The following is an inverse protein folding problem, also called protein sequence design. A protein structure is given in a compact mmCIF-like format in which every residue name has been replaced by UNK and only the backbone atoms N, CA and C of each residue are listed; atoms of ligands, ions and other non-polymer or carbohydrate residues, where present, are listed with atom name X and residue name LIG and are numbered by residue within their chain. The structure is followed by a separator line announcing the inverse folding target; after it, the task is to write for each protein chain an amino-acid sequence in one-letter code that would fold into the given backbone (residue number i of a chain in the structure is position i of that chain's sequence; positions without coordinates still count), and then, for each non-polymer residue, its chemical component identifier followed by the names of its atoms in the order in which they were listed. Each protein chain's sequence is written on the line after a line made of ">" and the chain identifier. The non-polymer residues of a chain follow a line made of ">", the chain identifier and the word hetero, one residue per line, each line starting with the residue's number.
data_IF_686314019950
#
_entry.id   IF_686314019950
#
_cell.length_a   1.000
_cell.length_b   1.000
_cell.length_c   1.000
_cell.angle_alpha   90.00
_cell.angle_beta   90.00
_cell.angle_gamma   90.00
#
_symmetry.space_group_name_H-M   'P 1'
#
loop_
_entity.id
_entity.type
_entity.pdbx_description
1 polymer ?
#
# COMPACT_ATOMS: atom_id res chain seq x y z
N UNK A 1 -0.06 29.80 -4.52
CA UNK A 1 0.68 29.13 -5.32
C UNK A 1 2.07 29.09 -4.47
N UNK A 2 1.83 28.77 -3.53
CA UNK A 2 3.46 28.21 -2.93
C UNK A 2 4.09 27.02 -2.51
N UNK A 3 5.57 27.18 -4.03
CA UNK A 3 5.91 26.03 -3.87
C UNK A 3 6.68 25.48 -3.36
N UNK A 4 6.29 24.58 -2.41
CA UNK A 4 6.71 23.59 -1.43
C UNK A 4 8.27 23.49 -2.48
N UNK A 5 9.61 23.82 -2.07
CA UNK A 5 10.81 23.89 -2.02
C UNK A 5 11.03 22.51 -1.44
N UNK A 6 11.36 21.39 -2.11
CA UNK A 6 12.32 20.36 -2.33
C UNK A 6 13.21 20.60 -1.63
N UNK A 7 13.55 19.77 -0.45
CA UNK A 7 14.81 19.71 0.34
C UNK A 7 15.96 19.41 -0.58
N UNK A 8 17.47 19.69 -0.81
CA UNK A 8 18.38 19.37 -1.51
C UNK A 8 18.69 17.68 -1.41
N UNK A 9 18.58 17.04 -0.26
CA UNK A 9 18.65 15.91 -0.47
C UNK A 9 17.51 14.80 -1.16
N UNK A 10 16.31 15.76 -1.45
CA UNK A 10 15.47 15.09 -2.05
C UNK A 10 16.02 14.79 -3.64
N UNK A 11 16.74 15.81 -4.13
CA UNK A 11 17.14 16.10 -5.49
C UNK A 11 18.12 15.24 -5.66
N UNK A 12 19.40 14.84 -4.86
CA UNK A 12 20.39 14.03 -4.46
C UNK A 12 19.94 12.85 -4.69
N UNK A 13 18.94 11.89 -4.28
CA UNK A 13 18.40 11.06 -4.30
C UNK A 13 17.73 10.63 -5.74
N UNK A 14 17.31 11.37 -6.38
CA UNK A 14 16.54 11.54 -7.83
C UNK A 14 17.52 11.72 -8.93
N UNK A 15 18.98 12.43 -8.61
CA UNK A 15 20.05 11.94 -9.54
C UNK A 15 20.52 11.27 -9.67
N UNK A 16 21.03 10.29 -8.20
CA UNK A 16 21.67 9.26 -8.28
C UNK A 16 20.82 8.05 -8.87
N UNK A 17 19.58 8.15 -8.80
CA UNK A 17 18.55 6.70 -9.85
C UNK A 17 18.63 6.94 -11.58
N UNK A 18 18.79 8.55 -11.85
CA UNK A 18 19.28 9.06 -12.82
C UNK A 18 20.62 8.65 -13.65
N UNK A 19 21.77 8.64 -13.09
CA UNK A 19 22.86 8.28 -13.20
C UNK A 19 23.45 6.76 -13.44
N UNK A 20 22.22 5.96 -12.37
CA UNK A 20 22.34 3.92 -12.68
C UNK A 20 21.76 3.61 -13.69
N UNK A 21 20.72 4.33 -13.80
CA UNK A 21 20.05 3.66 -15.39
C UNK A 21 20.52 4.26 -16.50
N UNK A 22 21.79 5.22 -16.85
CA UNK A 22 22.42 5.99 -18.33
C UNK A 22 23.01 5.04 -18.68
N UNK A 23 24.08 3.98 -18.27
CA UNK A 23 24.44 2.77 -18.94
C UNK A 23 23.77 1.14 -19.42
N UNK A 24 22.64 1.68 -19.50
CA UNK A 24 21.73 -0.21 -19.69
C UNK A 24 21.07 0.41 -20.83
N UNK A 25 21.05 1.44 -21.38
CA UNK A 25 19.80 1.53 -22.84
C UNK A 25 21.28 0.79 -24.02
N UNK A 26 21.09 -0.38 -24.05
CA UNK A 26 21.06 -1.54 -25.39
C UNK A 26 20.09 -1.29 -26.23
N UNK A 27 20.23 -1.10 -27.37
CA UNK A 27 19.11 -1.00 -28.44
C UNK A 27 18.10 -2.65 -28.37
N UNK A 28 16.96 -1.77 -28.40
CA UNK A 28 16.36 -3.22 -28.34
C UNK A 28 15.56 -3.25 -29.86
N UNK A 29 16.34 -4.17 -30.55
CA UNK A 29 15.58 -4.34 -32.26
C UNK A 29 14.36 -5.57 -32.05
N UNK A 30 13.37 -4.63 -32.19
CA UNK A 30 12.26 -5.87 -32.61
C UNK A 30 12.09 -6.64 -33.24
N UNK A 31 12.55 -7.85 -33.18
CA UNK A 31 12.48 -9.15 -34.07
C UNK A 31 11.33 -9.92 -33.42
N UNK A 32 10.76 -9.53 -34.55
CA UNK A 32 9.05 -10.29 -34.91
C UNK A 32 9.49 -11.75 -34.17
N UNK A 33 9.39 -12.43 -33.93
CA UNK A 33 9.09 -13.62 -33.28
C UNK A 33 8.19 -14.27 -32.96
N UNK A 34 7.50 -14.77 -34.35
CA UNK A 34 6.11 -15.90 -33.76
C UNK A 34 6.62 -16.98 -33.01
N UNK A 35 6.25 -16.98 -31.57
CA UNK A 35 6.80 -18.34 -31.07
C UNK A 35 5.40 -18.79 -30.70
N UNK A 36 4.74 -20.28 -31.04
CA UNK A 36 3.92 -21.03 -30.23
C UNK A 36 3.70 -20.61 -28.72
N UNK A 37 3.28 -20.72 -28.49
CA UNK A 37 3.07 -20.77 -26.88
C UNK A 37 2.69 -21.92 -26.53
N UNK A 38 4.45 -22.34 -26.20
CA UNK A 38 4.32 -23.66 -25.39
C UNK A 38 3.49 -23.32 -24.07
N UNK A 39 2.75 -23.72 -23.50
CA UNK A 39 2.05 -23.11 -21.57
C UNK A 39 2.88 -23.83 -20.86
N UNK A 40 4.52 -23.38 -20.60
CA UNK A 40 5.57 -23.80 -19.94
C UNK A 40 4.09 -23.43 -18.49
N UNK A 41 3.83 -24.66 -18.30
CA UNK A 41 2.79 -24.58 -16.75
C UNK A 41 4.22 -24.70 -15.88
N UNK A 42 4.27 -23.35 -15.19
CA UNK A 42 5.50 -23.48 -14.70
C UNK A 42 5.08 -23.91 -13.41
N UNK A 43 5.68 -25.00 -12.73
CA UNK A 43 5.56 -25.97 -11.58
C UNK A 43 5.62 -25.18 -10.24
N UNK A 44 4.44 -24.44 -9.90
CA UNK A 44 4.67 -23.06 -8.54
C UNK A 44 4.71 -24.49 -7.76
N UNK A 45 6.04 -24.06 -6.72
CA UNK A 45 5.95 -24.34 -5.55
C UNK A 45 5.06 -23.88 -4.77
N UNK A 46 3.89 -24.53 -4.62
CA UNK A 46 3.14 -23.75 -3.87
C UNK A 46 3.28 -24.05 -2.14
N UNK A 47 3.24 -22.66 -1.20
CA UNK A 47 3.49 -22.78 0.10
C UNK A 47 2.25 -23.44 0.67
N UNK A 48 2.67 -24.14 1.61
CA UNK A 48 1.96 -25.20 2.27
C UNK A 48 2.02 -26.65 2.55
N UNK A 49 2.88 -27.47 1.56
CA UNK A 49 3.27 -28.65 1.95
C UNK A 49 4.72 -28.89 2.20
N UNK A 50 5.23 -29.58 2.82
CA UNK A 50 6.58 -30.33 3.41
C UNK A 50 6.97 -31.26 2.28
N UNK A 51 6.35 -31.26 1.25
CA UNK A 51 6.87 -32.22 -0.17
C UNK A 51 6.59 -31.20 -1.57
N UNK A 52 8.08 -30.81 -1.79
CA UNK A 52 8.46 -29.99 -2.85
C UNK A 52 8.31 -30.40 -4.42
N UNK A 53 7.45 -29.76 -5.10
CA UNK A 53 6.86 -29.92 -6.59
C UNK A 53 5.69 -30.42 -6.23
N UNK A 54 4.41 -30.30 -5.77
CA UNK A 54 2.92 -30.06 -6.13
C UNK A 54 2.31 -28.72 -6.39
N UNK A 55 2.02 -29.15 -7.90
CA UNK A 55 1.24 -28.33 -8.77
C UNK A 55 -0.07 -27.72 -8.08
N UNK A 56 -0.68 -26.64 -7.85
CA UNK A 56 -2.09 -25.71 -7.28
C UNK A 56 -2.66 -26.91 -7.41
N UNK A 57 -3.62 -27.27 -8.59
CA UNK A 57 -4.38 -28.74 -8.79
C UNK A 57 -4.44 -29.46 -7.23
N UNK A 58 -2.81 -30.30 -7.18
CA UNK A 58 -2.64 -31.39 -6.26
C UNK A 58 -2.76 -30.73 -4.79
N UNK A 59 -2.91 -29.26 -4.43
CA UNK A 59 -2.95 -28.56 -3.10
C UNK A 59 -4.39 -28.99 -2.61
N UNK A 60 -3.96 -29.69 -1.27
CA UNK A 60 -5.96 -29.93 -0.59
C UNK A 60 -6.34 -28.93 -0.13
N UNK A 61 -5.35 -28.14 -0.04
CA UNK A 61 -6.10 -26.30 0.34
C UNK A 61 -6.37 -25.55 -0.58
N UNK A 62 -7.57 -24.73 -0.63
CA UNK A 62 -7.56 -23.37 -1.75
C UNK A 62 -6.74 -22.44 -1.56
N UNK A 63 -5.69 -22.29 -2.57
CA UNK A 63 -4.71 -21.13 -2.40
C UNK A 63 -5.21 -20.75 -3.74
N UNK A 64 -5.51 -18.90 -3.59
CA UNK A 64 -5.63 -17.73 -4.65
C UNK A 64 -4.00 -17.79 -5.06
N UNK A 65 -3.48 -17.66 -6.07
CA UNK A 65 -2.35 -17.26 -6.81
C UNK A 65 -2.44 -15.86 -7.63
N UNK A 66 -2.02 -14.64 -7.22
CA UNK A 66 -1.81 -13.70 -7.73
C UNK A 66 -0.48 -13.41 -8.77
N UNK A 67 -0.31 -13.05 -9.89
CA UNK A 67 0.83 -13.04 -10.31
C UNK A 67 0.79 -11.43 -10.51
N UNK A 68 2.39 -11.19 -10.94
CA UNK A 68 2.76 -9.66 -10.92
C UNK A 68 1.88 -9.15 -11.91
N UNK A 69 1.54 -9.71 -13.09
CA UNK A 69 0.56 -9.41 -14.13
C UNK A 69 -0.92 -8.59 -13.82
N UNK A 70 -1.39 -9.81 -13.51
CA UNK A 70 -2.47 -9.68 -12.25
C UNK A 70 -2.32 -8.18 -11.44
N UNK A 71 -1.45 -8.21 -10.59
CA UNK A 71 -1.59 -6.98 -10.26
C UNK A 71 -1.51 -5.70 -11.07
N UNK A 72 -0.68 -5.76 -12.00
CA UNK A 72 -0.85 -4.50 -13.05
C UNK A 72 -2.31 -4.01 -13.56
N UNK A 73 -2.83 -5.59 -13.99
CA UNK A 73 -4.17 -5.23 -14.20
C UNK A 73 -5.19 -4.37 -13.55
N UNK A 74 -5.35 -4.87 -12.20
CA UNK A 74 -6.01 -3.97 -11.02
C UNK A 74 -5.90 -1.91 -11.26
N UNK A 75 -4.42 -1.86 -11.80
CA UNK A 75 -4.14 -0.70 -11.93
C UNK A 75 -3.74 -0.06 -10.26
N UNK A 76 -4.06 -0.88 -9.49
CA UNK A 76 -3.92 -0.65 -7.78
C UNK A 76 -2.05 -0.52 -7.70
N UNK A 77 -1.78 0.75 -6.84
CA UNK A 77 -0.46 0.77 -6.39
C UNK A 77 -0.11 0.58 -5.19
N UNK A 78 -1.36 -0.18 -4.55
CA UNK A 78 -0.59 -0.85 -3.02
C UNK A 78 -1.34 -2.08 -2.79
N UNK A 79 -0.42 -2.62 -2.38
CA UNK A 79 -0.54 -4.93 -2.28
C UNK A 79 -1.76 -5.07 -1.89
N UNK A 80 -2.48 -4.04 -0.68
CA UNK A 80 -3.79 -4.20 0.03
C UNK A 80 -4.21 -3.73 -0.62
N UNK A 81 -5.01 -3.18 -1.57
CA UNK A 81 -6.15 -2.85 -2.30
C UNK A 81 -6.36 -4.10 -3.59
N UNK A 82 -4.68 -4.42 -4.23
CA UNK A 82 -4.66 -5.35 -5.17
C UNK A 82 -5.34 -6.51 -4.56
N UNK A 83 -5.14 -6.94 -3.32
CA UNK A 83 -5.31 -8.38 -2.66
C UNK A 83 -6.86 -7.71 -2.50
N UNK A 84 -7.47 -7.13 -1.86
CA UNK A 84 -9.42 -6.80 -1.53
C UNK A 84 -9.89 -6.62 -2.79
N UNK A 85 -9.10 -6.66 -4.30
CA UNK A 85 -9.93 -7.03 -5.87
C UNK A 85 -9.65 -8.38 -5.90
N UNK A 86 -8.81 -9.10 -6.04
CA UNK A 86 -8.57 -9.85 -6.70
C UNK A 86 -9.00 -11.09 -5.21
N UNK A 87 -8.92 -11.00 -3.84
CA UNK A 87 -9.23 -12.02 -3.27
C UNK A 87 -10.53 -11.99 -2.03
N UNK A 88 -11.47 -12.76 -2.37
CA UNK A 88 -12.47 -12.18 -1.63
C UNK A 88 -12.83 -12.46 -0.28
N UNK A 89 -11.52 -13.25 0.28
CA UNK A 89 -11.48 -13.87 1.79
C UNK A 89 -10.87 -12.49 2.28
N UNK A 90 -10.23 -11.57 1.80
CA UNK A 90 -9.23 -10.46 2.13
C UNK A 90 -10.15 -9.32 2.82
N UNK A 91 -9.91 -8.16 3.79
CA UNK A 91 -10.41 -7.03 4.06
C UNK A 91 -9.96 -6.47 4.13
N UNK A 92 -9.94 -4.82 3.54
CA UNK A 92 -8.85 -4.10 3.83
C UNK A 92 -9.74 -2.67 4.78
N UNK A 93 -9.74 -2.92 5.81
CA UNK A 93 -10.79 -1.80 6.42
C UNK A 93 -9.67 -0.26 6.15
N UNK A 94 -10.36 0.70 5.68
CA UNK A 94 -10.00 1.87 5.52
C UNK A 94 -10.33 2.43 6.49
N UNK A 95 -9.24 2.72 7.64
CA UNK A 95 -9.54 3.37 8.60
C UNK A 95 -9.24 5.05 8.68
N UNK A 96 -9.89 5.88 8.45
CA UNK A 96 -9.62 7.71 8.40
C UNK A 96 -9.54 8.19 9.18
N UNK A 97 -9.89 7.75 10.73
CA UNK A 97 -9.37 8.55 11.71
C UNK A 97 -9.54 7.43 12.78
N UNK A 98 -8.01 6.96 12.84
CA UNK A 98 -7.15 5.75 14.04
C UNK A 98 -5.91 5.93 14.41
N UNK A 99 -5.57 6.54 14.92
CA UNK A 99 -4.66 6.50 16.05
C UNK A 99 -3.35 5.75 15.12
N UNK A 100 -3.09 5.84 13.87
CA UNK A 100 -1.93 5.13 13.35
C UNK A 100 -2.30 4.34 11.85
N UNK A 101 -3.62 3.95 12.21
CA UNK A 101 -4.20 2.68 11.13
C UNK A 101 -4.91 3.50 9.93
N UNK A 102 -5.00 4.55 9.91
CA UNK A 102 -4.40 5.31 8.91
C UNK A 102 -3.75 5.35 8.32
N UNK A 103 -2.48 5.39 8.73
CA UNK A 103 -1.05 5.19 7.91
C UNK A 103 -1.05 3.58 7.58
N UNK A 104 -0.81 2.49 8.92
CA UNK A 104 -0.64 1.29 8.56
C UNK A 104 -1.84 0.52 8.70
N UNK A 105 -2.45 0.43 7.75
CA UNK A 105 -3.49 -0.73 7.41
C UNK A 105 -3.04 -2.01 7.64
N UNK A 106 -3.95 -2.41 8.49
CA UNK A 106 -4.17 -4.04 8.67
C UNK A 106 -3.86 -4.81 7.45
N UNK A 107 -3.80 -6.23 7.15
CA UNK A 107 -4.29 -7.07 6.60
C UNK A 107 -5.46 -7.77 7.57
N UNK A 108 -6.62 -8.26 6.78
CA UNK A 108 -7.56 -8.99 7.70
C UNK A 108 -8.21 -10.03 6.64
N UNK A 109 -8.42 -11.37 6.96
CA UNK A 109 -8.72 -12.53 6.29
C UNK A 109 -9.71 -13.10 7.41
N UNK A 110 -11.23 -13.41 6.17
CA UNK A 110 -12.34 -13.94 6.73
C UNK A 110 -12.46 -12.72 7.74
N UNK A 111 -12.48 -11.62 7.91
CA UNK A 111 -13.43 -10.79 9.28
C UNK A 111 -12.43 -11.06 10.57
N UNK A 112 -11.68 -12.30 10.05
CA UNK A 112 -10.86 -12.30 11.41
C UNK A 112 -9.54 -11.23 12.16
N UNK A 113 -9.00 -10.76 13.32
CA UNK A 113 -8.46 -10.03 13.58
C UNK A 113 -6.96 -10.56 12.87
N UNK A 114 -6.36 -9.32 12.60
CA UNK A 114 -4.86 -8.69 12.14
C UNK A 114 -3.99 -9.66 12.30
N UNK A 115 -3.98 -10.17 13.60
CA UNK A 115 -3.03 -11.30 14.12
C UNK A 115 -3.37 -12.10 13.82
N UNK A 116 -4.28 -12.65 13.89
CA UNK A 116 -4.78 -14.06 12.93
C UNK A 116 -4.25 -14.21 11.35
N UNK A 117 -3.77 -13.63 10.77
CA UNK A 117 -3.17 -13.44 9.13
C UNK A 117 -1.36 -13.35 9.09
N UNK A 118 -1.07 -14.96 8.87
CA UNK A 118 0.60 -15.02 8.89
C UNK A 118 0.95 -14.40 7.07
N UNK A 119 1.75 -13.26 7.61
CA UNK A 119 2.51 -12.70 6.46
C UNK A 119 3.72 -13.33 6.45
N UNK A 120 4.35 -13.86 5.28
CA UNK A 120 5.65 -14.09 5.12
C UNK A 120 6.33 -13.64 3.92
N UNK A 121 7.31 -13.66 3.39
CA UNK A 121 8.14 -13.23 2.35
C UNK A 121 8.76 -14.41 2.21
N UNK A 122 9.32 -15.07 1.06
CA UNK A 122 9.93 -16.04 0.41
C UNK A 122 9.70 -17.37 1.58
N UNK A 123 8.55 -17.36 2.62
CA UNK A 123 7.96 -18.36 2.91
C UNK A 123 8.33 -18.23 4.92
N UNK A 124 9.14 -17.21 4.85
CA UNK A 124 10.00 -16.71 5.89
C UNK A 124 8.97 -15.86 6.72
N UNK A 125 8.63 -15.71 7.57
CA UNK A 125 7.51 -14.77 8.76
C UNK A 125 8.15 -13.21 8.53
N UNK A 126 7.32 -12.43 8.21
CA UNK A 126 7.27 -10.59 8.04
C UNK A 126 6.96 -10.70 9.49
N UNK A 127 8.22 -10.01 9.97
CA UNK A 127 7.55 -8.68 11.05
C UNK A 127 6.37 -7.90 11.40
N UNK A 128 5.70 -8.18 12.60
CA UNK A 128 4.48 -6.99 12.46
C UNK A 128 5.10 -6.13 12.60
N UNK A 129 4.19 -4.80 12.57
CA UNK A 129 4.21 -2.98 12.91
C UNK A 129 4.75 -3.13 14.21
N UNK A 130 5.07 -2.04 14.99
CA UNK A 130 5.30 -1.75 16.05
C UNK A 130 3.89 -1.45 16.48
N UNK A 131 3.28 -0.51 15.74
CA UNK A 131 1.52 0.03 16.11
C UNK A 131 0.73 -0.82 16.79
N UNK A 132 0.19 -0.18 17.40
CA UNK A 132 -0.74 -1.35 18.33
C UNK A 132 -2.05 -0.52 17.94
N UNK A 133 -3.08 -1.48 17.61
CA UNK A 133 -4.18 -1.06 17.04
C UNK A 133 -5.30 -0.24 18.27
N UNK A 134 -5.29 0.74 18.55
CA UNK A 134 -5.69 0.60 19.96
C UNK A 134 -7.50 1.61 20.12
N UNK A 135 -7.17 2.52 18.88
CA UNK A 135 -9.14 2.96 18.71
C UNK A 135 -9.88 2.44 18.24
N UNK A 136 -11.50 2.59 17.60
CA UNK A 136 -12.47 1.76 17.19
C UNK A 136 -12.03 1.07 15.95
N UNK A 137 -10.66 0.70 15.27
CA UNK A 137 -10.58 0.04 14.32
C UNK A 137 -10.62 -1.61 14.85
N UNK A 138 -10.45 -2.13 12.77
CA UNK A 138 -10.62 -3.67 13.10
C UNK A 138 -9.28 -4.03 13.84
N UNK A 139 -9.37 -5.37 14.49
CA UNK A 139 -8.05 -5.54 15.53
C UNK A 139 -7.83 -4.99 16.66
N UNK A 140 -8.39 -3.83 17.38
CA UNK A 140 -8.44 -3.69 18.38
C UNK A 140 -7.66 -4.30 19.45
N UNK A 141 -6.41 -4.13 19.97
CA UNK A 141 -5.49 -4.98 20.99
C UNK A 141 -4.31 -5.88 19.96
N UNK A 142 -4.43 -5.67 18.51
CA UNK A 142 -3.42 -6.64 18.14
C UNK A 142 -2.63 -5.61 17.16
N UNK A 143 -1.39 -6.43 16.66
CA UNK A 143 -0.39 -5.14 15.84
C UNK A 143 -0.66 -6.42 14.47
N UNK A 144 -0.35 -5.33 13.17
CA UNK A 144 -0.24 -6.27 11.84
C UNK A 144 0.58 -6.24 11.20
N UNK A 145 0.97 -6.68 10.47
CA UNK A 145 1.40 -6.40 9.42
C UNK A 145 1.81 -5.42 8.29
N UNK A 146 2.38 -4.38 8.24
CA UNK A 146 1.98 -3.11 6.84
C UNK A 146 2.29 -4.20 5.50
N UNK A 147 1.47 -4.59 4.83
CA UNK A 147 1.70 -5.08 4.10
C UNK A 147 2.13 -3.98 2.60
N UNK A 148 1.44 -2.71 2.71
CA UNK A 148 1.80 -1.60 2.11
C UNK A 148 3.18 -0.68 1.69
N UNK A 149 3.67 -1.33 2.95
CA UNK A 149 5.40 -1.31 2.92
C UNK A 149 5.99 -2.09 1.96
N UNK A 150 5.60 -2.94 1.12
CA UNK A 150 6.28 -4.29 -0.19
C UNK A 150 6.09 -3.65 -1.03
N UNK A 151 6.64 -2.89 -1.42
CA UNK A 151 6.55 -2.39 -3.32
C UNK A 151 6.16 -3.82 -4.41
N UNK A 152 5.23 -3.19 -4.87
CA UNK A 152 4.60 -3.94 -5.67
C UNK A 152 5.61 -4.88 -7.15
N UNK A 153 6.45 -3.66 -7.51
CA UNK A 153 7.60 -4.38 -8.01
C UNK A 153 8.03 -4.99 -7.55
N UNK A 154 8.58 -4.53 -6.71
CA UNK A 154 9.70 -6.86 -6.03
C UNK A 154 8.74 -7.75 -5.83
N UNK A 155 7.67 -7.52 -6.09
CA UNK A 155 6.80 -8.79 -6.08
C UNK A 155 6.68 -9.44 -7.58
N UNK A 156 7.01 -11.03 -7.07
CA UNK A 156 6.71 -12.15 -8.61
C UNK A 156 5.53 -12.70 -8.22
N UNK A 157 4.90 -13.01 -7.06
CA UNK A 157 3.23 -13.03 -6.93
C UNK A 157 3.36 -13.56 -5.64
N UNK A 158 1.73 -13.26 -5.46
CA UNK A 158 1.33 -13.54 -3.81
C UNK A 158 0.45 -14.93 -3.68
N UNK A 159 0.88 -15.47 -2.88
CA UNK A 159 -0.31 -16.58 -2.37
C UNK A 159 -0.65 -16.52 -1.29
N UNK A 160 -2.20 -16.64 -1.66
CA UNK A 160 -3.40 -16.73 -0.54
C UNK A 160 -3.70 -18.18 0.29
N UNK A 161 -3.23 -18.91 1.33
CA UNK A 161 -4.07 -19.65 1.84
C UNK A 161 -4.92 -19.79 2.27
N UNK A 162 -6.70 -19.81 1.97
CA UNK A 162 -7.78 -19.13 2.86
C UNK A 162 -7.83 -20.08 4.20
N UNK A 163 -7.50 -21.58 4.44
CA UNK A 163 -8.15 -22.78 5.06
C UNK A 163 -7.07 -23.71 5.49
N UNK A 164 -6.92 -24.05 6.43
CA UNK A 164 -6.13 -25.39 7.19
C UNK A 164 -4.65 -24.70 7.46
N UNK A 165 -4.69 -23.66 7.23
CA UNK A 165 -2.86 -22.98 7.46
C UNK A 165 -2.52 -23.26 9.15
N UNK A 166 -3.41 -23.39 10.00
CA UNK A 166 -2.75 -23.24 11.32
C UNK A 166 -2.25 -24.65 11.51
N UNK A 167 -2.94 -25.48 10.86
CA UNK A 167 -2.45 -26.99 11.08
C UNK A 167 -0.96 -27.30 10.86
N UNK A 168 -0.25 -26.37 9.72
CA UNK A 168 0.99 -26.11 9.64
C UNK A 168 2.16 -25.44 9.90
N UNK A 169 1.51 -24.08 9.97
CA UNK A 169 2.09 -22.84 9.95
C UNK A 169 2.39 -22.23 12.01
N UNK A 170 0.68 -22.91 12.77
CA UNK A 170 0.81 -22.02 13.64
C UNK A 170 -0.37 -21.26 13.93
N UNK A 171 -0.62 -21.07 15.60
CA UNK A 171 -1.39 -20.27 15.73
C UNK A 171 -1.85 -18.94 15.30
N UNK A 172 -0.99 -18.27 14.44
CA UNK A 172 -1.23 -16.67 13.67
C UNK A 172 -1.44 -17.09 11.78
N UNK A 173 -1.87 -18.38 11.86
CA UNK A 173 -2.26 -18.58 10.63
C UNK A 173 -3.95 -19.11 10.89
N UNK A 174 -4.45 -18.43 11.81
CA UNK A 174 -6.42 -19.28 12.12
C UNK A 174 -6.85 -18.37 10.91
N UNK A 175 -6.88 -17.16 10.47
CA UNK A 175 -7.97 -16.83 9.31
C UNK A 175 -6.94 -16.75 8.07
N UNK A 176 -5.07 -17.50 8.26
CA UNK A 176 -5.04 -17.82 6.73
C UNK A 176 -3.55 -17.93 6.81
N UNK A 177 -2.85 -18.11 5.44
CA UNK A 177 -1.42 -16.99 4.91
C UNK A 177 -1.59 -16.23 3.83
N UNK A 178 -0.60 -15.31 3.89
CA UNK A 178 -0.52 -14.37 2.46
C UNK A 178 0.93 -14.71 2.51
N UNK A 179 1.71 -15.52 1.62
CA UNK A 179 2.99 -15.49 0.93
C UNK A 179 3.15 -14.66 0.02
N UNK A 180 3.96 -14.04 0.13
CA UNK A 180 4.85 -12.24 -0.53
C UNK A 180 5.98 -13.54 -1.56
N UNK A 181 6.17 -13.92 -2.72
CA UNK A 181 7.51 -14.47 -3.39
C UNK A 181 7.74 -13.14 -4.09
N UNK A 182 8.88 -13.25 -3.45
CA UNK A 182 9.80 -11.72 -4.00
C UNK A 182 10.67 -11.89 -5.82
N UNK A 183 10.63 -11.14 -6.68
CA UNK A 183 11.17 -11.45 -8.20
C UNK A 183 12.80 -12.08 -8.13
N UNK A 184 13.01 -12.85 -9.34
CA UNK A 184 14.27 -13.56 -9.07
C UNK A 184 14.50 -13.68 -9.86
N UNK A 185 14.62 -12.97 -10.74
CA UNK A 185 15.14 -12.68 -12.66
C UNK A 185 16.44 -12.53 -12.60
N UNK A 186 17.06 -12.58 -13.26
CA UNK A 186 18.95 -12.31 -13.22
C UNK A 186 18.95 -11.17 -14.12
N UNK A 187 18.37 -11.27 -14.91
CA UNK A 187 18.28 -9.95 -15.98
C UNK A 187 16.87 -9.28 -16.30
N UNK A 188 17.65 -8.10 -16.67
CA UNK A 188 16.05 -7.17 -17.63
C UNK A 188 16.07 -6.38 -15.94
N UNK A 189 14.86 -5.41 -16.46
CA UNK A 189 14.33 -4.17 -15.28
C UNK A 189 13.33 -3.51 -15.74
N UNK A 190 12.59 -2.89 -14.92
CA UNK A 190 11.56 -2.05 -15.13
C UNK A 190 11.59 -0.96 -14.81
N UNK A 191 11.05 0.36 -14.57
CA UNK A 191 10.72 1.65 -14.65
C UNK A 191 9.58 2.22 -14.29
N UNK A 192 8.28 2.50 -13.58
CA UNK A 192 7.58 3.01 -13.32
C UNK A 192 7.13 3.90 -13.01
N UNK A 193 6.33 5.56 -13.87
CA UNK A 193 5.85 5.79 -13.05
C UNK A 193 4.58 6.73 -13.20
N UNK A 194 4.17 6.76 -11.89
CA UNK A 194 2.20 6.81 -11.58
C UNK A 194 1.63 8.18 -11.27
N UNK A 195 0.59 8.67 -11.69
CA UNK A 195 0.58 9.58 -11.08
C UNK A 195 -1.41 9.56 -11.08
N UNK A 196 -1.88 9.93 -9.98
CA UNK A 196 -3.66 9.80 -9.99
C UNK A 196 -3.66 11.20 -8.77
N UNK A 197 -4.94 11.33 -9.35
CA UNK A 197 -5.73 12.35 -8.37
C UNK A 197 -7.08 11.77 -7.84
N UNK A 198 -7.84 12.31 -7.22
CA UNK A 198 -8.99 11.78 -6.98
C UNK A 198 -10.13 13.65 -7.38
N UNK A 199 -11.12 13.73 -8.20
CA UNK A 199 -11.60 14.47 -8.87
C UNK A 199 -13.18 14.14 -8.50
N UNK A 200 -13.93 15.07 -7.78
CA UNK A 200 -15.38 14.25 -7.24
C UNK A 200 -15.75 15.78 -6.58
N UNK A 201 -17.50 15.25 -6.95
CA UNK A 201 -18.40 15.91 -6.13
C UNK A 201 -19.45 15.38 -4.85
N UNK A 202 -19.15 15.98 -4.09
CA UNK A 202 -19.61 15.29 -2.82
C UNK A 202 -21.49 15.62 -2.32
N UNK A 203 -21.86 14.72 -2.94
CA UNK A 203 -23.44 15.23 -2.95
C UNK A 203 -23.75 15.12 -1.40
N UNK A 204 -24.19 16.13 -1.54
CA UNK A 204 -25.35 16.12 0.09
C UNK A 204 -24.53 16.87 1.12
N UNK A 205 -22.75 17.21 0.71
CA UNK A 205 -21.87 18.15 1.41
C UNK A 205 -21.90 19.48 0.80
N UNK A 206 -23.00 20.30 1.10
CA UNK A 206 -22.59 22.03 0.09
C UNK A 206 -21.55 22.67 0.68
N UNK A 207 -21.22 23.22 0.03
CA UNK A 207 -20.15 24.66 0.40
C UNK A 207 -20.44 25.25 1.65
N UNK A 208 -19.74 25.73 2.21
CA UNK A 208 -19.93 26.61 3.31
C UNK A 208 -19.35 27.95 3.17
N UNK A 209 -20.31 28.95 2.37
CA UNK A 209 -20.08 30.33 2.02
C UNK A 209 -19.81 31.27 2.80
N UNK A 210 -20.84 31.27 4.19
CA UNK A 210 -20.62 32.03 5.32
C UNK A 210 -21.25 31.81 6.65
N UNK A 211 -20.80 32.47 7.43
CA UNK A 211 -20.92 32.03 9.06
C UNK A 211 -22.04 33.18 9.80
N UNK A 212 -22.97 33.35 10.38
CA UNK A 212 -23.23 34.13 10.49
C UNK A 212 -24.29 33.94 11.80
N UNK A 213 -24.61 34.80 12.46
CA UNK A 213 -25.91 34.78 14.28
C UNK A 213 -26.98 34.94 13.67
N UNK A 214 -27.88 34.15 13.46
CA UNK A 214 -29.05 34.10 13.59
C UNK A 214 -30.14 35.35 14.02
N UNK A 215 -31.45 35.31 14.26
CA UNK A 215 -32.15 36.15 14.93
C UNK A 215 -32.12 35.98 16.19
N UNK A 216 -32.00 34.59 17.20
CA UNK A 216 -31.99 34.40 17.77
C UNK A 216 -30.86 34.79 18.65
N UNK A 217 -29.83 34.74 18.04
CA UNK A 217 -28.31 35.24 18.34
C UNK A 217 -27.48 33.71 18.01
N UNK A 218 -28.00 32.39 17.28
CA UNK A 218 -27.81 31.37 17.42
C UNK A 218 -26.95 31.48 15.79
N UNK A 219 -25.28 30.27 15.78
CA UNK A 219 -24.89 30.14 15.02
C UNK A 219 -25.55 28.90 13.64
N UNK A 220 -25.53 30.20 12.53
CA UNK A 220 -26.31 29.71 11.47
C UNK A 220 -25.34 30.05 10.08
N UNK A 221 -25.64 29.33 9.40
CA UNK A 221 -24.43 29.35 7.74
C UNK A 221 -25.45 29.67 6.80
N UNK A 222 -24.84 30.00 5.72
CA UNK A 222 -25.45 30.39 4.47
C UNK A 222 -24.67 28.97 3.60
N UNK A 223 -25.08 28.23 3.01
CA UNK A 223 -24.64 26.99 2.09
C UNK A 223 -24.90 27.24 0.86
N UNK A 224 -24.06 26.84 0.00
CA UNK A 224 -23.84 26.99 -1.62
C UNK A 224 -24.01 25.66 -2.33
N UNK A 225 -23.77 25.74 -3.37
CA UNK A 225 -23.81 24.02 -3.81
C UNK A 225 -23.11 22.96 -2.90
N UNK A 226 -23.36 21.82 -3.71
CA UNK A 226 -22.28 20.65 -3.11
C UNK A 226 -20.93 21.00 -3.50
N UNK A 227 -20.09 20.37 -2.78
CA UNK A 227 -18.58 20.85 -2.82
C UNK A 227 -17.75 19.75 -4.16
N UNK A 228 -17.26 20.38 -4.99
CA UNK A 228 -16.13 19.56 -5.99
C UNK A 228 -14.85 19.66 -5.56
N UNK A 229 -13.85 18.71 -5.49
CA UNK A 229 -12.90 18.64 -4.54
C UNK A 229 -11.62 18.10 -5.56
N UNK A 230 -10.76 18.56 -5.88
CA UNK A 230 -9.43 17.90 -6.24
C UNK A 230 -8.88 17.60 -5.47
N UNK A 231 -8.25 16.54 -5.13
CA UNK A 231 -7.26 15.79 -4.53
C UNK A 231 -6.66 14.79 -3.94
N UNK A 232 -6.13 14.13 -2.94
CA UNK A 232 -5.44 12.67 -3.07
C UNK A 232 -4.34 12.78 -4.25
N UNK A 233 -3.74 13.35 -4.48
CA UNK A 233 -2.54 12.91 -5.46
C UNK A 233 -1.73 12.79 -4.97
N UNK A 234 -1.21 11.16 -5.66
CA UNK A 234 -0.57 9.84 -5.63
C UNK A 234 0.56 10.07 -6.68
N UNK A 235 1.74 10.24 -6.22
CA UNK A 235 2.89 9.98 -7.26
C UNK A 235 3.60 8.82 -6.79
N UNK A 236 3.90 7.91 -7.55
CA UNK A 236 4.33 6.80 -7.12
C UNK A 236 5.83 6.30 -8.00
N UNK A 237 6.96 6.50 -8.41
CA UNK A 237 8.28 6.17 -8.72
C UNK A 237 8.93 5.10 -8.45
N UNK A 238 8.75 3.63 -9.33
CA UNK A 238 9.56 2.32 -8.89
C UNK A 238 10.20 1.92 -9.99
N UNK A 239 11.15 1.04 -9.55
CA UNK A 239 11.96 0.35 -10.43
C UNK A 239 12.66 -0.76 -10.04
N UNK A 240 12.73 -1.71 -10.85
CA UNK A 240 12.93 -3.29 -10.90
C UNK A 240 14.17 -3.82 -11.70
N UNK A 241 15.61 -4.06 -10.90
CA UNK A 241 16.46 -4.80 -12.47
C UNK A 241 17.04 -5.94 -11.33
N UNK A 242 16.91 -6.81 -12.59
CA UNK A 242 18.24 -8.39 -12.37
C UNK A 242 19.11 -8.00 -12.54
N UNK A 243 20.21 -8.30 -11.88
CA UNK A 243 21.46 -9.15 -12.52
C UNK A 243 21.69 -10.36 -11.78
N UNK A 244 22.50 -11.01 -12.97
CA UNK A 244 23.12 -12.09 -12.58
C UNK A 244 24.74 -12.27 -11.75
N UNK A 245 25.01 -13.00 -11.14
CA UNK A 245 25.66 -13.71 -10.39
C UNK A 245 26.55 -14.61 -11.23
N UNK A 246 27.23 -14.64 -11.38
CA UNK A 246 27.48 -15.67 -12.79
C UNK A 246 26.20 -16.77 -13.07
N UNK A 247 26.50 -17.67 -13.87
CA UNK A 247 25.67 -18.65 -14.17
C UNK A 247 24.59 -19.23 -13.78
N UNK A 248 24.93 -19.23 -12.44
CA UNK A 248 24.62 -19.79 -11.53
C UNK A 248 23.72 -19.35 -10.00
N UNK A 249 23.36 -18.05 -10.48
CA UNK A 249 23.11 -17.03 -9.14
C UNK A 249 22.30 -15.89 -10.12
N UNK A 250 21.63 -15.13 -9.00
CA UNK A 250 21.04 -13.91 -9.28
C UNK A 250 20.65 -13.06 -8.00
N UNK A 251 20.68 -11.55 -8.55
CA UNK A 251 20.80 -10.06 -7.58
C UNK A 251 19.74 -9.72 -8.48
N UNK A 252 18.34 -9.44 -7.28
CA UNK A 252 16.97 -8.76 -7.88
C UNK A 252 16.95 -7.54 -6.69
N UNK A 253 17.06 -6.34 -7.15
CA UNK A 253 16.74 -5.40 -6.79
C UNK A 253 15.48 -4.36 -7.04
N UNK A 254 15.02 -3.60 -5.62
CA UNK A 254 13.48 -3.12 -6.13
C UNK A 254 13.54 -1.63 -5.36
N UNK A 255 13.46 -0.81 -5.56
CA UNK A 255 12.86 0.48 -5.08
C UNK A 255 11.50 0.82 -5.17
N UNK A 256 10.97 1.76 -4.42
CA UNK A 256 9.83 2.58 -4.78
C UNK A 256 9.78 4.02 -3.75
N UNK A 257 9.69 4.86 -4.60
CA UNK A 257 8.99 6.22 -3.85
C UNK A 257 7.54 6.05 -4.17
N UNK A 258 6.85 7.02 -2.84
CA UNK A 258 5.26 7.22 -3.20
C UNK A 258 5.09 8.20 -2.54
N UNK A 259 4.43 9.08 -2.80
CA UNK A 259 4.01 10.36 -1.99
C UNK A 259 2.69 10.56 -2.32
N UNK A 260 1.50 10.90 -1.39
CA UNK A 260 0.16 10.71 -0.94
C UNK A 260 -0.04 11.88 -0.91
N UNK A 261 -0.64 12.91 -1.10
CA UNK A 261 -1.26 13.87 -0.72
C UNK A 261 -2.75 13.51 0.37
N UNK A 262 -2.91 13.78 1.10
CA UNK A 262 -4.63 13.37 2.34
C UNK A 262 -5.75 14.18 0.91
N UNK A 263 -7.00 13.17 1.00
CA UNK A 263 -8.39 13.49 1.05
C UNK A 263 -8.94 14.27 2.13
N UNK A 264 -10.02 15.19 1.94
CA UNK A 264 -11.11 15.56 2.59
C UNK A 264 -12.02 15.36 2.10
N UNK A 265 -12.71 14.45 2.93
CA UNK A 265 -14.41 13.79 2.67
C UNK A 265 -15.74 14.52 3.61
N UNK A 266 -14.67 14.75 4.84
CA UNK A 266 -15.79 15.86 5.90
C UNK A 266 -16.52 16.61 5.32
N UNK A 267 -17.88 17.15 5.94
CA UNK A 267 -18.29 18.47 5.79
C UNK A 267 -17.50 19.62 6.58
N UNK A 268 -18.61 20.93 6.49
CA UNK A 268 -18.26 21.73 7.61
C UNK A 268 -18.35 21.12 9.05
N UNK A 269 -17.80 21.99 9.79
CA UNK A 269 -18.16 21.67 11.68
C UNK A 269 -18.98 22.52 11.95
N UNK A 270 -20.51 22.09 12.20
CA UNK A 270 -21.34 23.21 12.66
C UNK A 270 -21.67 23.46 13.93
N UNK A 271 -20.57 22.99 14.86
CA UNK A 271 -20.45 23.40 16.32
C UNK A 271 -19.89 24.72 16.70
N UNK A 272 -20.52 25.36 17.59
CA UNK A 272 -19.43 26.54 18.16
C UNK A 272 -18.45 26.02 18.87
N UNK A 273 -17.26 26.55 18.35
CA UNK A 273 -15.78 26.45 18.53
C UNK A 273 -15.47 27.27 19.36
N UNK A 274 -16.13 28.36 20.34
CA UNK A 274 -15.47 29.51 21.02
C UNK A 274 -17.20 29.63 22.19
N UNK A 275 -16.28 29.50 23.46
CA UNK A 275 -17.56 29.97 24.24
C UNK A 275 -18.15 31.43 24.00
N UNK A 276 -19.42 31.81 24.02
CA UNK A 276 -20.31 32.81 24.11
C UNK A 276 -19.58 33.72 24.96
N UNK A 277 -19.70 35.26 24.10
CA UNK A 277 -19.21 36.21 25.65
C UNK A 277 -20.30 36.38 26.91
N UNK A 278 -20.15 37.22 27.98
CA UNK A 278 -20.39 37.51 28.67
C UNK A 278 -21.79 37.74 28.82
N UNK A 279 -22.49 38.47 28.09
CA UNK A 279 -23.57 39.34 27.52
C UNK A 279 -23.71 38.07 26.37
N UNK A 280 -23.98 36.81 26.60
CA UNK A 280 -24.27 35.58 25.70
C UNK A 280 -24.33 35.57 24.10
N UNK A 281 -23.78 36.75 23.45
CA UNK A 281 -23.73 36.70 22.04
C UNK A 281 -22.15 35.60 21.81
N UNK A 282 -22.45 35.18 20.34
CA UNK A 282 -21.46 34.50 19.76
C UNK A 282 -19.87 35.36 19.43
N UNK A 283 -19.05 34.29 20.19
CA UNK A 283 -17.60 35.23 19.85
C UNK A 283 -16.84 35.52 18.47
N UNK A 284 -16.70 36.76 17.75
CA UNK A 284 -16.58 37.15 16.43
C UNK A 284 -15.38 36.02 15.76
N UNK A 285 -14.69 35.26 16.37
CA UNK A 285 -13.50 34.11 16.06
C UNK A 285 -15.25 33.36 15.50
N UNK A 286 -16.43 32.54 15.59
CA UNK A 286 -16.78 31.68 14.96
C UNK A 286 -17.00 32.01 13.66
N UNK A 287 -17.17 33.43 13.38
CA UNK A 287 -17.66 34.10 12.02
C UNK A 287 -16.18 34.04 10.95
N UNK A 288 -14.69 33.71 11.61
CA UNK A 288 -13.74 33.77 10.80
C UNK A 288 -13.02 32.59 10.71
N UNK A 289 -13.50 31.54 11.66
CA UNK A 289 -12.85 29.90 11.89
C UNK A 289 -12.92 29.04 10.41
N UNK A 290 -11.58 28.57 10.06
CA UNK A 290 -12.31 27.23 9.22
C UNK A 290 -12.59 26.89 9.71
N UNK A 291 -14.49 25.85 9.21
CA UNK A 291 -14.94 25.33 9.75
C UNK A 291 -14.43 23.91 8.93
N UNK A 292 -13.19 23.96 7.97
CA UNK A 292 -13.38 22.40 7.49
C UNK A 292 -11.62 21.92 8.29
N UNK A 293 -11.90 21.82 10.04
CA UNK A 293 -10.89 21.68 10.65
C UNK A 293 -10.81 20.46 10.94
N UNK A 294 -11.77 19.36 10.41
CA UNK A 294 -11.59 17.64 10.47
C UNK A 294 -10.82 17.27 9.12
N UNK A 295 -10.14 16.25 9.15
CA UNK A 295 -9.95 15.81 8.14
C UNK A 295 -10.38 14.32 7.99
N UNK A 296 -11.64 14.10 7.17
CA UNK A 296 -11.68 12.61 6.95
C UNK A 296 -11.44 12.15 5.44
N UNK A 297 -10.42 11.24 5.43
CA UNK A 297 -10.00 10.91 4.30
C UNK A 297 -8.76 9.83 3.98
N UNK A 298 -8.32 9.74 3.10
CA UNK A 298 -6.82 9.36 3.14
C UNK A 298 -5.54 10.44 4.19
N UNK A 299 -4.76 9.67 4.67
CA UNK A 299 -3.41 10.04 5.81
C UNK A 299 -3.07 11.10 4.66
N UNK A 300 -1.89 12.01 4.50
CA UNK A 300 -0.54 12.40 3.93
C UNK A 300 0.64 10.95 4.28
N UNK A 301 1.10 10.94 3.03
CA UNK A 301 2.07 9.53 3.46
C UNK A 301 2.81 9.80 2.04
N UNK A 302 4.70 9.92 3.05
CA UNK A 302 5.39 9.72 1.88
C UNK A 302 6.13 8.16 2.50
N UNK A 303 6.07 7.67 1.96
CA UNK A 303 7.12 5.97 1.69
C UNK A 303 8.10 5.79 0.60
N UNK A 304 9.44 5.71 1.15
CA UNK A 304 10.89 5.01 0.69
C UNK A 304 10.38 3.59 1.18
N UNK A 305 10.63 2.20 0.01
CA UNK A 305 11.29 1.27 0.13
C UNK A 305 12.51 0.99 -1.15
N UNK A 306 13.58 -0.09 0.08
CA UNK A 306 14.00 -0.62 -1.12
C UNK A 306 13.94 -1.89 -0.70
N UNK A 307 14.17 -2.94 -1.54
CA UNK A 307 13.79 -4.39 -1.10
C UNK A 307 15.11 -5.45 -1.96
N UNK A 308 15.86 -6.14 -1.75
CA UNK A 308 16.64 -7.11 -2.85
C UNK A 308 16.37 -8.46 -2.33
N UNK A 309 16.05 -9.30 -3.35
CA UNK A 309 16.35 -10.82 -3.25
C UNK A 309 17.62 -11.47 -4.08
N UNK A 310 18.29 -12.56 -3.39
CA UNK A 310 19.63 -13.07 -3.97
C UNK A 310 19.29 -14.30 -3.63
N UNK A 311 20.30 -15.15 -4.94
CA UNK A 311 20.11 -16.97 -4.80
C UNK A 311 21.31 -17.31 -5.67
N UNK A 312 22.41 -18.42 -5.22
CA UNK A 312 23.17 -18.61 -5.86
C UNK A 312 23.16 -20.46 -5.19
N UNK A 313 23.26 -21.04 -6.26
CA UNK A 313 23.77 -22.77 -6.15
C UNK A 313 24.92 -22.87 -6.40
N UNK A 314 25.76 -22.99 -5.38
CA UNK A 314 26.65 -24.08 -5.18
C UNK A 314 27.16 -25.03 -5.78
N UNK A 315 26.01 -25.63 -5.55
CA UNK A 315 26.30 -27.11 -6.19
C UNK A 315 24.61 -27.74 -6.15
N UNK A 316 24.52 -28.84 -6.40
CA UNK A 316 23.13 -29.56 -6.70
C UNK A 316 22.61 -29.92 -5.33
N UNK A 317 23.45 -29.51 -4.32
CA UNK A 317 22.77 -29.80 -2.78
C UNK A 317 22.81 -28.88 -2.15
N UNK A 318 23.42 -27.72 -2.04
CA UNK A 318 23.57 -26.24 -1.22
C UNK A 318 22.65 -25.23 -2.34
N UNK A 319 21.91 -24.41 -2.30
CA UNK A 319 21.49 -22.94 -2.36
C UNK A 319 21.60 -21.97 -1.17
N UNK A 320 22.32 -21.15 -1.68
CA UNK A 320 22.47 -19.77 -0.70
C UNK A 320 21.76 -19.22 -0.99
N UNK A 321 20.50 -18.55 -0.15
CA UNK A 321 19.62 -16.97 -0.17
C UNK A 321 19.97 -16.29 0.80
N UNK A 322 19.14 -15.13 0.46
CA UNK A 322 19.55 -14.05 1.13
C UNK A 322 18.52 -13.30 0.84
N UNK A 323 17.66 -12.51 1.42
CA UNK A 323 16.58 -11.24 0.95
C UNK A 323 16.95 -10.24 2.37
N UNK A 324 16.16 -8.80 1.66
CA UNK A 324 16.01 -8.20 2.59
C UNK A 324 15.43 -6.73 2.18
N UNK A 325 15.04 -6.18 3.40
CA UNK A 325 14.36 -4.58 3.20
C UNK A 325 14.84 -4.06 4.19
N UNK A 326 14.81 -2.38 3.18
CA UNK A 326 14.83 -1.29 3.85
C UNK A 326 13.21 -0.25 4.16
N UNK A 327 12.05 0.49 4.75
CA UNK A 327 11.55 0.52 4.20
C UNK A 327 11.55 1.94 5.26
N UNK A 328 10.67 3.10 5.14
CA UNK A 328 10.64 4.49 5.88
C UNK A 328 9.47 5.21 5.52
N UNK A 329 8.24 5.24 6.31
CA UNK A 329 7.15 6.25 6.09
C UNK A 329 6.86 7.23 7.20
N UNK A 330 6.74 7.99 6.49
CA UNK A 330 6.56 9.36 7.24
C UNK A 330 4.87 9.83 6.76
N UNK A 331 4.24 10.18 7.83
CA UNK A 331 2.83 10.46 7.72
C UNK A 331 2.12 11.50 8.79
N UNK A 332 1.12 12.16 8.35
CA UNK A 332 0.25 13.57 8.52
C UNK A 332 -1.17 12.66 8.74
N UNK A 333 -1.68 12.67 10.04
CA UNK A 333 -3.08 12.50 10.16
C UNK A 333 -3.96 13.60 9.95
N UNK A 334 -5.24 13.18 10.09
CA UNK A 334 -5.93 14.08 10.25
C UNK A 334 -6.83 14.78 11.34
#
# INVERSE_FOLDING_TARGET
>A
MTFKRLSANKLALSLAVTSALSNSFITANAAEQDTQAQENIEVISVTGTRRSLRSIAQSSVPVDIITSSDMASTGQLEISQVLANQVPSFNFPSATLGDGTDHAKPAVLRGLAPDHTLVLINGKRRHSGALLNLAGVVGRGSTAVDLNMIPTSAIKRVEVLRDGAAAQYGSDAIAGVINIVLKDASEGGSVSVTYGEYDTQMAGAPNLESTYADANGDLAFNLGDDREISDGATRTISANSGFALSDSGFVNVSIEYRDNSPTQRSGFDPREQYSRLDDGSLDQREFTIDRYNHRFGKADLEDYALFYNMGYELDNSLNLYSFGSYSKREGNSG
#
